data_IF_925360541963
#
_entry.id   IF_925360541963
#
_cell.length_a   1.000
_cell.length_b   1.000
_cell.length_c   1.000
_cell.angle_alpha   90.00
_cell.angle_beta   90.00
_cell.angle_gamma   90.00
#
_symmetry.space_group_name_H-M   'P 1'
#
loop_
_entity.id
_entity.type
_entity.pdbx_description
1 polymer ?
#
# COMPACT_ATOMS: atom_id res chain seq x y z
N UNK A 1 3.09 -19.25 -2.82
CA UNK A 1 1.94 -19.59 -4.06
C UNK A 1 0.49 -19.84 -3.71
N UNK A 2 0.10 -20.93 -3.11
CA UNK A 2 -1.18 -21.13 -3.38
C UNK A 2 -2.07 -20.01 -2.42
N UNK A 3 -1.80 -19.43 -1.43
CA UNK A 3 -2.49 -18.22 -1.36
C UNK A 3 -2.60 -17.07 -2.04
N UNK A 4 -1.32 -16.72 -3.00
CA UNK A 4 -1.41 -15.82 -4.24
C UNK A 4 -2.59 -16.04 -5.06
N UNK A 5 -2.32 -17.22 -5.69
CA UNK A 5 -3.27 -18.39 -6.47
C UNK A 5 -4.88 -17.60 -6.07
N UNK A 6 -5.21 -17.84 -5.49
CA UNK A 6 -6.68 -17.93 -4.87
C UNK A 6 -6.99 -16.28 -4.83
N UNK A 7 -5.99 -15.11 -3.87
CA UNK A 7 -6.46 -13.64 -4.26
C UNK A 7 -6.43 -13.62 -5.70
N UNK A 8 -5.59 -13.61 -6.19
CA UNK A 8 -5.82 -13.11 -8.19
C UNK A 8 -7.05 -13.98 -8.70
N UNK A 9 -7.23 -15.02 -8.24
CA UNK A 9 -8.68 -15.34 -8.75
C UNK A 9 -9.92 -14.73 -8.12
N UNK A 10 -9.60 -14.24 -6.67
CA UNK A 10 -10.73 -12.90 -6.32
C UNK A 10 -10.80 -11.86 -6.82
N UNK A 11 -9.55 -11.04 -7.59
CA UNK A 11 -9.30 -10.04 -7.85
C UNK A 11 -10.28 -10.00 -8.90
N UNK A 12 -9.89 -11.17 -9.62
CA UNK A 12 -10.28 -10.99 -11.46
C UNK A 12 -11.68 -11.30 -11.34
N UNK A 13 -12.73 -12.30 -10.38
CA UNK A 13 -13.63 -12.45 -9.84
C UNK A 13 -14.30 -11.22 -9.44
N UNK A 14 -13.69 -10.28 -8.88
CA UNK A 14 -14.49 -8.68 -8.16
C UNK A 14 -14.53 -7.95 -9.52
N UNK A 15 -13.54 -8.04 -10.22
CA UNK A 15 -13.28 -7.16 -11.53
C UNK A 15 -14.23 -7.39 -12.14
N UNK A 16 -14.78 -8.28 -12.73
CA UNK A 16 -15.91 -9.24 -14.00
C UNK A 16 -17.24 -8.59 -12.59
N UNK A 17 -17.56 -9.27 -11.63
CA UNK A 17 -18.78 -9.31 -11.11
C UNK A 17 -18.76 -7.52 -11.09
N UNK A 18 -17.89 -6.97 -10.85
CA UNK A 18 -18.62 -5.10 -10.98
C UNK A 18 -19.07 -4.79 -12.34
N UNK A 19 -17.94 -5.21 -13.10
CA UNK A 19 -18.66 -4.58 -14.53
C UNK A 19 -20.01 -5.26 -15.09
N UNK A 20 -20.24 -6.47 -14.73
CA UNK A 20 -21.19 -6.74 -15.09
C UNK A 20 -22.79 -6.53 -14.30
N UNK A 21 -22.15 -5.87 -13.25
CA UNK A 21 -23.26 -5.21 -12.32
C UNK A 21 -23.49 -3.86 -13.14
N UNK A 22 -22.49 -3.26 -13.09
CA UNK A 22 -22.36 -2.00 -13.40
C UNK A 22 -23.26 -1.99 -15.08
N UNK A 23 -23.01 -2.89 -15.84
CA UNK A 23 -23.83 -3.42 -17.54
C UNK A 23 -24.80 -3.28 -17.29
N UNK A 24 -25.88 -3.75 -16.06
CA UNK A 24 -26.96 -4.66 -15.76
C UNK A 24 -28.02 -2.95 -15.67
N UNK A 25 -26.95 -2.54 -14.39
CA UNK A 25 -27.61 -1.26 -14.00
C UNK A 25 -27.64 -0.38 -14.95
N UNK A 26 -27.06 -0.08 -16.28
CA UNK A 26 -27.15 0.46 -17.27
C UNK A 26 -28.02 0.05 -18.59
N UNK A 27 -28.54 -0.96 -17.96
CA UNK A 27 -29.59 -1.79 -18.84
C UNK A 27 -30.37 -0.85 -18.13
N UNK A 28 -30.61 -1.46 -16.63
CA UNK A 28 -31.96 -0.76 -16.21
C UNK A 28 -31.94 0.80 -15.97
N UNK A 29 -31.33 1.42 -16.44
CA UNK A 29 -31.22 3.29 -16.98
C UNK A 29 -30.83 3.54 -15.47
N UNK A 30 -29.91 2.99 -14.80
CA UNK A 30 -29.53 3.45 -13.54
C UNK A 30 -28.49 3.94 -13.80
N UNK A 31 -28.02 5.05 -15.05
CA UNK A 31 -26.70 5.46 -15.50
C UNK A 31 -25.33 5.80 -14.49
N UNK A 32 -25.95 6.61 -12.50
CA UNK A 32 -24.90 6.56 -11.85
C UNK A 32 -25.13 5.63 -11.29
N UNK A 33 -25.30 4.73 -10.76
CA UNK A 33 -24.78 3.60 -10.37
C UNK A 33 -23.85 2.59 -11.19
N UNK A 34 -24.56 2.51 -12.50
CA UNK A 34 -23.78 1.85 -13.93
C UNK A 34 -22.31 2.46 -13.89
N UNK A 35 -21.95 4.00 -14.08
CA UNK A 35 -20.85 4.12 -13.83
C UNK A 35 -19.69 4.06 -12.74
N UNK A 36 -20.36 3.85 -11.21
CA UNK A 36 -19.78 3.47 -10.34
C UNK A 36 -19.50 1.61 -10.49
N UNK A 37 -20.17 1.32 -10.65
CA UNK A 37 -20.07 -0.59 -11.28
C UNK A 37 -18.88 -0.64 -12.33
N UNK A 38 -18.82 0.49 -13.01
CA UNK A 38 -17.98 -0.12 -14.19
C UNK A 38 -16.54 0.39 -13.41
N UNK A 39 -16.49 1.74 -13.01
CA UNK A 39 -15.50 2.41 -12.36
C UNK A 39 -14.53 1.60 -10.89
N UNK A 40 -15.44 0.83 -10.66
CA UNK A 40 -15.01 0.12 -9.39
C UNK A 40 -15.07 -1.38 -10.48
N UNK A 41 -15.00 -1.53 -11.11
CA UNK A 41 -14.49 -3.05 -11.54
C UNK A 41 -13.33 -2.50 -12.53
N UNK A 42 -12.44 -1.10 -13.60
CA UNK A 42 -11.69 -0.37 -13.60
C UNK A 42 -10.62 -0.71 -12.52
N UNK A 43 -11.23 -0.10 -11.10
CA UNK A 43 -10.63 0.24 -10.11
C UNK A 43 -9.77 -1.19 -9.92
N UNK A 44 -10.55 -2.35 -9.34
CA UNK A 44 -10.25 -3.56 -9.50
C UNK A 44 -8.52 -4.23 -10.12
N UNK A 45 -9.13 -4.05 -11.41
CA UNK A 45 -8.10 -4.62 -12.81
C UNK A 45 -6.61 -3.48 -12.72
N UNK A 46 -7.07 -2.59 -12.46
CA UNK A 46 -5.63 -1.05 -12.16
C UNK A 46 -4.92 -2.04 -10.64
N UNK A 47 -5.79 -2.29 -9.47
CA UNK A 47 -4.70 -2.35 -8.64
C UNK A 47 -4.34 -3.80 -8.57
N UNK A 48 -5.53 -5.00 -8.99
CA UNK A 48 -5.10 -6.27 -9.75
C UNK A 48 -3.48 -6.37 -10.54
N UNK A 49 -3.25 -5.12 -11.78
CA UNK A 49 -2.19 -5.47 -12.16
C UNK A 49 -1.30 -3.94 -11.20
N UNK A 50 -1.19 -3.38 -10.47
CA UNK A 50 -0.43 -2.64 -9.73
C UNK A 50 0.60 -3.52 -8.15
N UNK A 51 -0.85 -4.94 -8.07
CA UNK A 51 -0.13 -5.85 -7.14
C UNK A 51 0.76 -6.60 -7.81
N UNK A 52 0.90 -6.97 -9.50
CA UNK A 52 1.53 -7.77 -10.17
C UNK A 52 2.75 -7.04 -10.40
N UNK A 53 2.87 -5.39 -10.89
CA UNK A 53 3.91 -4.81 -11.05
C UNK A 53 4.53 -4.40 -9.65
N UNK A 54 4.06 -4.71 -8.66
CA UNK A 54 5.02 -4.83 -7.05
C UNK A 54 5.56 -6.19 -6.76
N UNK A 55 4.65 -7.15 -7.27
CA UNK A 55 5.05 -8.48 -6.94
C UNK A 55 6.55 -8.79 -8.21
N UNK A 56 6.19 -8.23 -9.79
CA UNK A 56 7.60 -8.47 -10.57
C UNK A 56 8.95 -7.06 -9.82
N UNK A 57 7.81 -6.36 -9.70
CA UNK A 57 9.13 -4.97 -9.43
C UNK A 57 9.57 -4.70 -8.22
N UNK A 58 9.26 -5.73 -7.45
CA UNK A 58 9.93 -6.37 -6.08
C UNK A 58 11.54 -7.31 -6.63
N UNK A 59 12.17 -6.68 -7.84
CA UNK A 59 13.50 -6.41 -7.74
C UNK A 59 13.95 -5.14 -8.13
N UNK A 60 13.72 -4.27 -8.23
CA UNK A 60 14.04 -2.79 -8.24
C UNK A 60 13.54 -1.99 -7.40
N UNK A 61 14.41 -1.97 -6.16
CA UNK A 61 14.11 -0.88 -5.17
C UNK A 61 13.87 0.15 -5.78
N UNK A 62 12.50 1.15 -5.76
CA UNK A 62 12.48 2.29 -5.16
C UNK A 62 11.60 2.28 -3.54
N UNK A 63 12.24 2.37 -2.66
CA UNK A 63 11.27 3.13 -1.50
C UNK A 63 10.75 4.61 -2.17
N UNK A 64 9.50 4.38 -2.02
CA UNK A 64 8.79 5.82 -2.39
C UNK A 64 9.20 6.56 -1.47
N UNK A 65 10.52 7.56 -1.99
CA UNK A 65 10.55 8.72 -0.77
C UNK A 65 9.09 9.76 -0.82
N UNK A 66 8.92 9.45 0.28
CA UNK A 66 7.90 10.59 0.65
C UNK A 66 8.86 12.18 0.46
N UNK A 67 8.90 13.08 -0.03
CA UNK A 67 9.89 14.14 -0.32
C UNK A 67 8.79 15.00 0.68
N UNK A 68 9.07 15.02 1.59
CA UNK A 68 8.32 16.53 3.22
C UNK A 68 8.23 15.77 4.60
N UNK A 69 8.85 14.82 4.91
CA UNK A 69 9.88 15.53 6.46
C UNK A 69 10.83 15.64 6.24
N UNK A 70 11.31 17.13 6.36
CA UNK A 70 12.48 17.32 7.01
C UNK A 70 12.32 17.20 8.56
N UNK A 71 13.25 16.69 9.12
CA UNK A 71 13.40 17.23 10.33
C UNK A 71 14.40 18.32 10.41
N UNK A 72 13.82 19.06 10.79
CA UNK A 72 14.26 20.41 11.54
C UNK A 72 14.80 20.34 12.29
N UNK A 73 15.91 20.56 12.66
CA UNK A 73 17.04 20.08 13.88
C UNK A 73 17.86 18.87 14.01
N UNK A 74 18.70 19.20 13.48
CA UNK A 74 20.09 18.10 14.22
C UNK A 74 20.22 18.41 15.30
N UNK A 75 19.72 17.80 16.42
CA UNK A 75 19.92 18.29 17.52
C UNK A 75 21.73 17.08 18.38
N UNK A 76 22.84 17.90 18.56
CA UNK A 76 23.82 17.14 18.41
C UNK A 76 24.07 16.26 19.65
N UNK A 77 24.57 15.00 19.72
CA UNK A 77 24.58 13.73 20.39
C UNK A 77 24.72 14.03 21.85
N UNK A 78 23.28 14.44 22.53
CA UNK A 78 22.98 13.84 23.97
C UNK A 78 23.61 12.95 24.64
N UNK A 79 24.76 12.15 24.98
CA UNK A 79 25.17 11.18 25.71
C UNK A 79 23.78 11.18 26.55
N UNK A 80 23.21 9.45 25.87
CA UNK A 80 22.29 9.26 26.67
C UNK A 80 22.33 8.98 28.56
N UNK A 81 21.23 9.25 29.10
CA UNK A 81 21.24 9.14 30.50
C UNK A 81 22.21 7.56 31.18
N UNK A 82 21.75 6.67 30.25
CA UNK A 82 22.69 5.82 30.35
C UNK A 82 24.14 5.78 30.41
N UNK A 83 24.75 6.17 29.20
CA UNK A 83 25.97 6.46 28.97
C UNK A 83 26.72 7.16 30.12
N UNK A 84 25.90 8.26 30.42
CA UNK A 84 26.45 8.98 31.47
C UNK A 84 26.77 8.25 32.78
N UNK A 85 25.28 7.58 33.06
CA UNK A 85 25.43 6.57 34.39
C UNK A 85 26.50 5.68 34.42
N UNK A 86 27.03 4.76 33.52
CA UNK A 86 27.67 3.62 33.05
C UNK A 86 29.20 4.09 33.02
N UNK A 87 29.35 5.83 32.72
CA UNK A 87 30.61 6.10 32.98
C UNK A 87 30.70 6.97 34.36
N UNK A 88 29.84 6.94 34.90
CA UNK A 88 30.09 7.61 36.42
C UNK A 88 30.28 6.13 37.42
N UNK A 89 29.89 4.86 37.19
CA UNK A 89 30.08 3.55 37.82
C UNK A 89 31.47 3.21 37.35
N UNK A 90 31.54 3.15 36.23
CA UNK A 90 32.97 2.99 36.02
C UNK A 90 34.55 3.72 36.75
N UNK A 91 33.72 4.78 37.11
CA UNK A 91 35.18 5.70 37.50
C UNK A 91 34.84 5.65 39.31
N UNK A 92 33.43 5.36 40.20
CA UNK A 92 33.35 4.80 41.34
C UNK A 92 33.34 3.71 41.96
N UNK A 93 33.45 2.85 41.22
CA UNK A 93 33.74 1.32 41.76
C UNK A 93 34.64 0.91 41.20
#
# INVERSE_FOLDING_TARGET
MRREVVYRGWIVFACVFSILSGGMLWMSGERLFAVFGIAAGIFHALWGLDAHALVRGRWRRRAIVIPQLRPMVVSPPKRSLAQRLCAWWRRHG
#
